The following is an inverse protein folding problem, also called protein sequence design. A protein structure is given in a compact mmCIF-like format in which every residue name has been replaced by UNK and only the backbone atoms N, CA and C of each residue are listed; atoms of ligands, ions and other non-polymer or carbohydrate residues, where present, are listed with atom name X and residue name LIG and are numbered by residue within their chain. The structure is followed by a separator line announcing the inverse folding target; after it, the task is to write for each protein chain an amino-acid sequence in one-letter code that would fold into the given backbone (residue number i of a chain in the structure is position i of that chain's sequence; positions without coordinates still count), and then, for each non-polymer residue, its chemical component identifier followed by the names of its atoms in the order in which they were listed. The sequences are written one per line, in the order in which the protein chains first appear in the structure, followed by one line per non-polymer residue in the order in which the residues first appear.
data_IF_028528363985
#
_entry.id   IF_028528363985
#
_cell.length_a   1.000
_cell.length_b   1.000
_cell.length_c   1.000
_cell.angle_alpha   90.00
_cell.angle_beta   90.00
_cell.angle_gamma   90.00
#
_symmetry.space_group_name_H-M   'P 1'
#
loop_
_entity.id
_entity.type
_entity.pdbx_description
1 polymer ?
#
# COMPACT_ATOMS: atom_id res chain seq x y z
N UNK A 1 51.09 30.73 -0.12
CA UNK A 1 49.87 30.56 -0.89
C UNK A 1 49.54 28.63 -0.56
N UNK A 2 48.72 28.31 -0.92
CA UNK A 2 47.94 26.57 -1.00
C UNK A 2 47.35 26.37 0.20
N UNK A 3 46.80 26.82 1.02
CA UNK A 3 46.38 25.92 2.61
C UNK A 3 44.68 25.92 2.59
N UNK A 4 44.23 26.64 1.92
CA UNK A 4 43.07 27.39 1.87
C UNK A 4 41.99 26.19 1.06
N UNK A 5 42.68 26.20 0.26
CA UNK A 5 41.72 24.97 -0.72
C UNK A 5 41.29 23.52 -0.46
N UNK A 6 42.78 23.05 0.77
CA UNK A 6 41.83 21.59 0.91
C UNK A 6 40.97 21.15 1.82
N UNK A 7 40.90 22.46 2.83
CA UNK A 7 39.69 22.21 3.91
C UNK A 7 38.41 22.46 3.23
N UNK A 8 38.78 23.15 2.21
CA UNK A 8 37.29 24.22 1.50
C UNK A 8 36.49 22.44 0.54
N UNK A 9 37.72 22.17 -0.16
CA UNK A 9 37.51 21.04 -0.84
C UNK A 9 36.73 19.64 -0.48
N UNK A 10 37.46 19.38 0.85
CA UNK A 10 36.98 18.38 2.25
C UNK A 10 35.34 18.60 2.44
N UNK A 11 35.20 20.29 2.83
CA UNK A 11 33.72 20.22 3.21
C UNK A 11 33.02 19.94 2.08
N UNK A 12 33.46 20.33 0.69
CA UNK A 12 32.41 20.17 -0.49
C UNK A 12 31.77 18.79 -0.55
N UNK A 13 32.85 17.83 -0.08
CA UNK A 13 32.87 16.35 -0.43
C UNK A 13 31.68 15.66 0.46
N UNK A 14 31.95 16.26 2.27
CA UNK A 14 31.21 15.74 3.19
C UNK A 14 30.13 16.44 2.73
N UNK A 15 29.73 17.55 2.53
CA UNK A 15 28.21 18.12 2.12
C UNK A 15 27.38 17.57 0.75
N UNK A 16 27.99 16.52 0.06
CA UNK A 16 27.47 16.64 -1.09
C UNK A 16 27.26 14.90 -0.64
N UNK A 17 28.34 13.92 -0.09
CA UNK A 17 27.72 13.12 0.45
C UNK A 17 26.60 12.60 1.35
N UNK A 18 26.81 13.98 1.99
CA UNK A 18 25.04 14.01 3.48
C UNK A 18 23.47 14.27 2.08
N UNK A 19 24.29 14.86 1.54
CA UNK A 19 23.04 15.50 0.10
C UNK A 19 22.76 14.14 -0.53
N UNK A 20 23.55 13.12 -0.98
CA UNK A 20 23.33 12.41 -1.51
C UNK A 20 22.36 11.15 -1.00
N UNK A 21 23.23 10.90 0.76
CA UNK A 21 22.25 9.84 1.43
C UNK A 21 20.64 10.42 1.72
N UNK A 22 20.61 11.78 1.74
CA UNK A 22 19.07 12.27 2.10
C UNK A 22 17.92 11.72 0.95
N UNK A 23 18.79 11.89 -0.09
CA UNK A 23 18.12 11.75 -1.65
C UNK A 23 17.36 10.33 -1.82
N UNK A 24 17.86 9.27 -0.83
CA UNK A 24 16.87 8.27 -0.78
C UNK A 24 15.35 8.17 -0.72
N UNK A 25 14.49 8.59 -1.39
CA UNK A 25 13.14 9.19 -1.53
C UNK A 25 12.73 7.84 -2.09
N UNK A 26 11.48 7.43 -1.06
CA UNK A 26 11.04 6.13 -0.76
C UNK A 26 9.81 6.41 -2.11
N UNK A 27 10.32 6.28 -3.36
CA UNK A 27 8.95 6.08 -4.27
C UNK A 27 7.61 5.27 -4.00
N UNK A 28 6.96 6.33 -3.33
CA UNK A 28 5.61 5.76 -2.87
C UNK A 28 4.56 5.29 -4.21
N UNK A 29 4.65 4.09 -4.81
CA UNK A 29 3.88 3.43 -5.63
C UNK A 29 2.51 4.34 -5.37
N UNK A 30 1.93 4.84 -6.29
CA UNK A 30 0.54 5.23 -5.91
C UNK A 30 -0.41 3.89 -6.50
N UNK A 31 -1.33 3.75 -6.11
CA UNK A 31 -2.47 2.20 -6.40
C UNK A 31 -2.96 3.04 -7.36
N UNK A 32 -3.35 1.67 -8.14
CA UNK A 32 -3.92 1.84 -9.59
C UNK A 32 -5.61 2.43 -8.66
N UNK A 33 -5.89 3.21 -9.63
CA UNK A 33 -7.88 3.91 -9.58
C UNK A 33 -8.93 2.72 -9.48
N UNK A 34 -8.33 1.90 -10.46
CA UNK A 34 -9.66 1.13 -10.48
C UNK A 34 -9.53 -0.30 -9.55
N UNK A 35 -8.12 -0.68 -9.10
CA UNK A 35 -7.78 -1.69 -7.80
C UNK A 35 -8.44 -0.87 -6.44
N UNK A 36 -8.04 0.46 -6.55
CA UNK A 36 -8.61 1.50 -5.10
C UNK A 36 -10.55 1.66 -5.55
N UNK A 37 -10.73 1.51 -6.38
CA UNK A 37 -12.10 1.61 -6.59
C UNK A 37 -13.20 -0.17 -6.06
N UNK A 38 -12.36 -0.89 -6.71
CA UNK A 38 -11.98 -2.45 -5.81
C UNK A 38 -12.51 -2.55 -4.64
N UNK A 39 -11.16 -2.44 -4.43
CA UNK A 39 -10.89 -2.76 -2.41
C UNK A 39 -12.31 -1.41 -1.77
N UNK A 40 -12.57 -0.42 -2.20
CA UNK A 40 -13.77 0.53 -1.64
C UNK A 40 -15.14 -0.58 -1.73
N UNK A 41 -15.10 -1.18 -2.65
CA UNK A 41 -16.38 -1.91 -2.59
C UNK A 41 -16.78 -2.87 -1.53
N UNK A 42 -15.09 -4.06 -1.57
CA UNK A 42 -15.19 -4.83 -0.88
C UNK A 42 -15.30 -4.50 1.02
N UNK A 43 -14.63 -2.93 1.06
CA UNK A 43 -14.80 -2.73 2.22
C UNK A 43 -16.05 -2.04 2.65
N UNK A 44 -17.02 -1.87 1.66
CA UNK A 44 -18.13 -1.51 2.24
C UNK A 44 -19.30 -2.92 2.24
N UNK A 45 -18.77 -4.02 1.41
CA UNK A 45 -19.66 -5.06 1.97
C UNK A 45 -18.60 -5.87 3.01
N UNK A 46 -17.73 -5.40 3.61
CA UNK A 46 -17.14 -6.03 5.10
C UNK A 46 -17.97 -5.31 6.21
N UNK A 47 -18.42 -4.32 6.20
CA UNK A 47 -18.85 -3.57 7.07
C UNK A 47 -18.41 -2.18 7.23
N UNK A 48 -17.80 -1.60 6.45
CA UNK A 48 -16.95 0.01 6.31
C UNK A 48 -16.09 0.32 6.83
N UNK A 49 -15.91 1.33 7.00
CA UNK A 49 -14.61 1.82 8.04
C UNK A 49 -14.21 1.09 9.29
N UNK A 50 -15.44 0.81 9.57
CA UNK A 50 -15.42 0.26 11.07
C UNK A 50 -14.92 -1.05 11.31
N UNK A 51 -14.99 -2.14 9.63
CA UNK A 51 -14.28 -3.08 9.67
C UNK A 51 -12.64 -2.92 9.22
N UNK A 52 -12.70 -2.16 8.47
CA UNK A 52 -10.98 -1.69 7.78
C UNK A 52 -10.79 -0.21 7.30
N UNK A 53 -10.37 0.03 9.05
CA UNK A 53 -10.41 1.40 9.14
C UNK A 53 -9.58 2.38 8.60
N UNK A 54 -8.40 1.24 8.07
CA UNK A 54 -7.22 2.18 7.09
C UNK A 54 -7.34 2.17 5.94
N UNK A 55 -8.97 1.65 5.24
CA UNK A 55 -8.96 1.39 4.12
C UNK A 55 -9.91 3.24 3.57
N UNK A 56 -8.92 3.99 3.78
CA UNK A 56 -9.79 5.33 3.38
C UNK A 56 -9.46 5.92 2.21
N UNK A 57 -10.51 6.14 1.40
CA UNK A 57 -10.41 6.44 0.04
C UNK A 57 -9.35 7.73 -0.08
N UNK A 58 -8.63 8.47 0.59
CA UNK A 58 -8.34 9.63 0.71
C UNK A 58 -6.28 9.29 0.81
N UNK A 59 -6.59 7.90 1.18
CA UNK A 59 -4.84 7.31 0.78
C UNK A 59 -4.79 6.42 0.30
N UNK A 60 -3.41 6.22 0.05
CA UNK A 60 -3.28 5.12 -1.02
C UNK A 60 -3.56 3.88 -0.90
N UNK A 61 -3.90 3.22 -1.66
CA UNK A 61 -4.37 1.47 -1.46
C UNK A 61 -3.07 1.24 -0.91
N UNK A 62 -2.29 0.79 -1.53
CA UNK A 62 -0.84 0.49 -1.29
C UNK A 62 0.00 0.46 0.64
N UNK A 63 -0.78 1.51 0.78
CA UNK A 63 -0.68 1.50 2.54
C UNK A 63 -1.62 1.27 3.37
N UNK A 64 -2.80 0.22 2.60
CA UNK A 64 -3.94 0.20 3.71
C UNK A 64 -3.48 -1.32 4.46
N UNK A 65 -3.61 -1.39 5.72
CA UNK A 65 -3.56 -2.59 6.18
C UNK A 65 -3.97 -3.79 5.21
N UNK A 66 -2.87 -5.15 5.38
CA UNK A 66 -3.98 -6.25 4.83
C UNK A 66 -3.30 -5.59 2.91
N UNK A 67 -3.30 -5.03 2.53
CA UNK A 67 -3.46 -4.92 1.12
C UNK A 67 -1.57 -4.55 1.06
N UNK A 68 -1.17 -5.70 -0.44
CA UNK A 68 0.17 -5.33 -0.80
C UNK A 68 -0.27 -5.06 -1.88
N UNK A 69 0.61 -3.93 -2.99
CA UNK A 69 0.87 -3.32 -4.23
C UNK A 69 2.07 -4.44 -4.58
N UNK A 70 2.20 -5.01 -6.03
CA UNK A 70 3.07 -4.81 -6.70
C UNK A 70 3.91 -3.82 -6.95
N UNK A 71 5.61 -4.01 -6.93
CA UNK A 71 6.50 -2.93 -7.12
C UNK A 71 7.20 -3.23 -8.30
N UNK A 72 7.37 -4.38 -8.90
CA UNK A 72 8.11 -4.95 -10.17
C UNK A 72 7.49 -4.87 -11.38
N UNK A 73 6.50 -6.10 -11.35
CA UNK A 73 6.00 -6.03 -13.27
C UNK A 73 5.30 -5.23 -13.37
N UNK A 74 4.25 -4.79 -12.39
CA UNK A 74 2.84 -4.23 -11.86
C UNK A 74 2.79 -3.11 -10.97
N UNK A 75 3.62 -2.07 -10.80
CA UNK A 75 3.68 -0.97 -10.19
C UNK A 75 2.27 -0.27 -9.88
N UNK A 76 1.94 -0.86 -8.54
CA UNK A 76 0.82 0.04 -8.08
C UNK A 76 -0.17 -1.29 -7.95
N UNK A 77 -0.08 -2.16 -8.64
CA UNK A 77 -1.59 -3.44 -8.97
C UNK A 77 -1.68 -3.86 -7.82
N UNK A 78 -2.77 -4.32 -6.64
CA UNK A 78 -2.98 -4.83 -5.90
C UNK A 78 -2.73 -6.61 -5.96
N UNK A 79 -1.37 -7.30 -5.22
CA UNK A 79 -1.30 -8.66 -5.87
C UNK A 79 -1.60 -9.36 -4.76
N UNK A 80 -1.86 -8.62 -3.25
CA UNK A 80 -2.25 -9.69 -1.93
C UNK A 80 -3.41 -8.61 -1.14
N UNK A 81 -4.01 -9.62 -0.50
CA UNK A 81 -5.28 -9.20 -0.04
C UNK A 81 -5.62 -9.96 1.35
N UNK A 82 -5.05 -9.41 2.30
CA UNK A 82 -5.32 -10.03 3.79
C UNK A 82 -6.06 -9.49 4.33
N UNK A 83 -7.20 -10.35 5.04
CA UNK A 83 -8.37 -9.68 5.95
C UNK A 83 -8.77 -10.41 7.23
N UNK A 84 -8.59 -10.05 8.38
CA UNK A 84 -8.27 -10.29 9.85
C UNK A 84 -8.75 -9.30 10.60
N UNK A 85 -9.56 -8.77 10.52
CA UNK A 85 -10.32 -7.69 11.24
C UNK A 85 -11.57 -8.18 11.96
N UNK A 86 -11.54 -8.57 13.29
CA UNK A 86 -12.61 -9.06 14.60
C UNK A 86 -14.21 -8.23 14.41
N UNK A 87 -13.75 -6.92 13.69
CA UNK A 87 -14.73 -6.46 13.59
C UNK A 87 -15.77 -6.22 12.19
N UNK A 88 -14.97 -6.98 10.96
CA UNK A 88 -15.56 -7.15 9.70
C UNK A 88 -16.76 -8.03 10.25
N UNK A 89 -18.36 -7.91 9.24
CA UNK A 89 -19.22 -7.76 9.30
C UNK A 89 -20.16 -7.74 8.07
N UNK A 90 -20.05 -9.11 7.23
CA UNK A 90 -19.94 -8.79 5.90
C UNK A 90 -20.63 -9.71 4.78
N UNK A 91 -20.37 -9.79 3.88
CA UNK A 91 -20.02 -11.43 2.54
C UNK A 91 -18.58 -10.22 1.75
N UNK A 92 -17.75 -11.52 0.87
CA UNK A 92 -17.08 -11.20 0.00
C UNK A 92 -18.06 -10.34 -0.77
N UNK A 93 -17.50 -9.29 -1.33
CA UNK A 93 -17.96 -8.35 -2.76
C UNK A 93 -17.45 -9.21 -3.69
N UNK A 94 -18.17 -9.32 -5.05
CA UNK A 94 -17.94 -9.99 -6.25
C UNK A 94 -16.69 -8.89 -7.16
N UNK A 95 -16.35 -7.99 -6.43
CA UNK A 95 -15.48 -7.08 -7.04
C UNK A 95 -14.09 -7.39 -6.36
N UNK A 96 -13.98 -8.71 -5.70
CA UNK A 96 -12.45 -9.11 -5.99
C UNK A 96 -11.92 -9.62 -7.13
N UNK A 97 -12.78 -10.09 -8.05
CA UNK A 97 -12.09 -10.13 -9.24
C UNK A 97 -12.23 -9.02 -10.22
N UNK A 98 -12.45 -7.98 -9.56
CA UNK A 98 -11.65 -7.14 -10.42
C UNK A 98 -10.71 -6.15 -10.29
N UNK A 99 -9.53 -6.90 -9.40
CA UNK A 99 -8.86 -7.14 -9.37
C UNK A 99 -7.46 -8.19 -9.98
N UNK A 100 -7.25 -7.76 -11.01
CA UNK A 100 -6.69 -8.83 -11.99
C UNK A 100 -5.15 -9.18 -11.91
N UNK A 101 -4.27 -8.25 -10.83
CA UNK A 101 -2.94 -9.29 -10.33
C UNK A 101 -3.16 -9.51 -9.25
N UNK A 102 -4.16 -9.93 -8.71
CA UNK A 102 -4.47 -10.68 -7.05
C UNK A 102 -4.09 -12.04 -7.86
N UNK A 103 -2.85 -12.53 -6.59
CA UNK A 103 -2.39 -13.52 -6.36
C UNK A 103 -2.72 -14.15 -5.09
N UNK A 104 -2.70 -14.01 -4.08
CA UNK A 104 -2.88 -13.65 -2.37
C UNK A 104 -3.77 -13.06 -2.32
N UNK A 105 -5.40 -13.74 -2.00
CA UNK A 105 -6.53 -13.60 -1.12
C UNK A 105 -6.73 -14.71 0.37
N UNK A 106 -6.50 -13.90 1.22
CA UNK A 106 -7.04 -14.65 2.76
C UNK A 106 -7.58 -13.84 3.69
N UNK A 107 -9.04 -14.57 4.09
CA UNK A 107 -10.05 -14.26 4.81
C UNK A 107 -9.90 -14.96 6.19
N UNK A 108 -8.97 -14.29 7.34
CA UNK A 108 -8.55 -15.23 8.07
C UNK A 108 -9.66 -15.08 9.94
N UNK A 109 -10.37 -15.98 10.41
CA UNK A 109 -10.52 -15.62 11.52
C UNK A 109 -11.56 -14.46 11.86
N UNK A 110 -12.52 -14.85 10.50
CA UNK A 110 -13.70 -13.17 10.41
C UNK A 110 -15.45 -13.96 11.13
N UNK A 111 -15.44 -14.12 12.12
CA UNK A 111 -16.82 -14.54 12.77
C UNK A 111 -18.06 -13.58 12.45
N UNK A 112 -18.00 -12.84 11.77
CA UNK A 112 -18.93 -12.18 10.94
C UNK A 112 -18.96 -12.02 9.87
N UNK A 113 -17.96 -12.94 8.92
CA UNK A 113 -18.40 -13.06 7.90
C UNK A 113 -19.15 -14.17 7.20
N UNK A 114 -20.23 -13.75 6.68
CA UNK A 114 -21.16 -14.66 5.58
C UNK A 114 -21.33 -14.84 4.30
N UNK A 115 -22.22 -15.41 3.97
CA UNK A 115 -22.77 -15.56 1.82
C UNK A 115 -21.28 -16.91 1.62
N UNK A 116 -21.79 -16.40 0.31
CA UNK A 116 -21.09 -17.31 -0.37
C UNK A 116 -19.53 -17.21 -0.94
N UNK A 117 -18.54 -18.02 -1.58
CA UNK A 117 -17.93 -17.57 -2.37
C UNK A 117 -17.88 -16.67 -3.50
N UNK A 118 -18.37 -15.63 -4.01
CA UNK A 118 -18.35 -15.25 -5.41
C UNK A 118 -17.83 -16.23 -6.65
#
# INVERSE_FOLDING_TARGET
METKNLSSTTTIIITISIALLISSSSSTTSCHKDDKKALLRIRDSLGGINGLPSWDSKTSCCGWAGVKCDSLVAPGRVNQLYVYWESVNGSISPSVGDLPYLTSLSFHKLPGLFGGIP
#
